data_IF_803121877999
#
_entry.id   IF_803121877999
#
_cell.length_a   1.000
_cell.length_b   1.000
_cell.length_c   1.000
_cell.angle_alpha   90.00
_cell.angle_beta   90.00
_cell.angle_gamma   90.00
#
_symmetry.space_group_name_H-M   'P 1'
#
loop_
_entity.id
_entity.type
_entity.pdbx_description
1 polymer ?
#
# COMPACT_ATOMS: atom_id res chain seq x y z
N UNK A 1 32.44 8.90 -31.55
CA UNK A 1 31.69 7.69 -32.12
C UNK A 1 30.04 8.38 -32.11
N UNK A 2 29.64 9.23 -33.27
CA UNK A 2 28.75 10.23 -33.29
C UNK A 2 27.38 9.66 -33.99
N UNK A 3 26.46 9.38 -33.65
CA UNK A 3 24.85 9.68 -34.42
C UNK A 3 23.71 10.16 -33.43
N UNK A 4 22.88 11.14 -33.54
CA UNK A 4 22.94 12.21 -34.14
C UNK A 4 21.80 13.08 -33.52
N UNK A 5 21.98 14.28 -34.19
CA UNK A 5 20.79 15.72 -34.00
C UNK A 5 20.44 16.40 -33.03
N UNK A 6 20.48 17.49 -32.59
CA UNK A 6 19.83 18.12 -31.97
C UNK A 6 18.53 19.03 -33.46
N UNK A 7 17.46 19.05 -33.12
CA UNK A 7 16.38 20.22 -33.60
C UNK A 7 16.60 21.22 -33.21
N UNK A 8 17.21 22.14 -34.13
CA UNK A 8 16.97 23.44 -34.19
C UNK A 8 15.00 24.05 -34.47
N UNK A 9 14.94 24.57 -33.36
CA UNK A 9 13.89 25.13 -33.34
C UNK A 9 14.20 26.50 -33.62
N UNK A 10 13.48 26.14 -35.15
CA UNK A 10 12.90 27.65 -36.34
C UNK A 10 11.81 27.50 -37.35
N UNK A 11 11.06 28.06 -37.60
CA UNK A 11 9.74 28.13 -38.56
C UNK A 11 8.91 26.89 -38.60
N UNK A 12 7.62 26.47 -38.10
CA UNK A 12 6.63 26.34 -38.14
C UNK A 12 5.02 26.46 -37.61
N UNK A 13 4.92 27.49 -38.18
CA UNK A 13 3.52 28.00 -38.09
C UNK A 13 2.90 26.88 -38.82
N UNK A 14 2.89 25.88 -38.39
CA UNK A 14 1.37 24.87 -39.08
C UNK A 14 0.68 25.19 -37.74
N UNK A 15 -0.61 25.45 -37.93
CA UNK A 15 -1.99 25.50 -37.42
C UNK A 15 -2.23 24.03 -36.57
N UNK A 16 -1.95 23.66 -35.57
CA UNK A 16 -2.35 22.45 -35.37
C UNK A 16 -3.77 22.57 -34.47
N UNK A 17 -4.55 22.00 -35.14
CA UNK A 17 -5.87 22.07 -34.32
C UNK A 17 -5.90 21.52 -33.30
N UNK A 18 -6.53 21.69 -32.20
CA UNK A 18 -6.51 21.20 -30.55
C UNK A 18 -6.98 20.04 -30.47
N UNK A 19 -6.01 19.54 -30.00
CA UNK A 19 -6.37 17.98 -30.13
C UNK A 19 -7.41 17.44 -28.94
N UNK A 20 -7.48 18.51 -28.28
CA UNK A 20 -8.51 18.05 -27.25
C UNK A 20 -10.29 18.11 -27.69
N UNK A 21 -10.05 18.34 -29.19
CA UNK A 21 -11.61 18.46 -30.21
C UNK A 21 -11.78 17.36 -30.93
N UNK A 22 -12.90 16.96 -31.37
CA UNK A 22 -13.16 15.80 -32.50
C UNK A 22 -12.81 16.63 -33.78
N UNK A 23 -11.79 16.04 -34.43
CA UNK A 23 -11.74 16.58 -35.50
C UNK A 23 -12.70 17.56 -36.49
N UNK A 24 -12.23 18.71 -36.86
CA UNK A 24 -13.49 19.36 -37.65
C UNK A 24 -14.02 18.95 -38.72
N UNK A 25 -14.82 18.63 -39.53
CA UNK A 25 -15.34 18.36 -40.89
C UNK A 25 -14.10 18.89 -42.15
N UNK A 26 -14.06 20.05 -41.56
CA UNK A 26 -13.06 20.34 -43.10
C UNK A 26 -11.84 20.03 -42.70
N UNK A 27 -11.19 19.25 -41.54
CA UNK A 27 -9.84 18.52 -41.68
C UNK A 27 -9.71 16.79 -42.12
N UNK A 28 -11.31 16.84 -42.03
CA UNK A 28 -11.43 15.00 -42.16
C UNK A 28 -11.31 14.91 -43.62
N UNK A 29 -11.77 15.99 -44.51
CA UNK A 29 -12.15 15.58 -45.91
C UNK A 29 -10.74 16.07 -47.21
N UNK A 30 -9.75 16.99 -46.83
CA UNK A 30 -8.94 17.56 -47.39
C UNK A 30 -7.41 17.36 -46.57
N UNK A 31 -6.65 16.64 -46.64
CA UNK A 31 -5.02 16.36 -45.63
C UNK A 31 -4.24 17.43 -46.64
N UNK A 32 -4.78 19.14 -46.03
CA UNK A 32 -3.39 19.81 -46.44
C UNK A 32 -4.00 21.53 -47.15
N UNK A 33 -5.52 21.25 -46.94
CA UNK A 33 -6.07 22.54 -47.20
C UNK A 33 -5.79 23.91 -46.10
N UNK A 34 -5.80 24.83 -46.03
CA UNK A 34 -5.73 25.75 -44.93
C UNK A 34 -7.03 26.01 -43.89
N UNK A 35 -6.99 25.08 -42.71
CA UNK A 35 -8.37 25.04 -41.72
C UNK A 35 -8.58 26.49 -41.29
N UNK A 36 -9.39 27.52 -42.20
CA UNK A 36 -9.96 28.27 -41.63
C UNK A 36 -11.24 28.49 -40.86
N UNK A 37 -10.80 28.05 -39.82
CA UNK A 37 -11.95 27.65 -38.47
C UNK A 37 -12.43 29.37 -37.22
N UNK A 38 -13.70 29.78 -38.46
CA UNK A 38 -13.61 30.95 -37.45
C UNK A 38 -14.99 30.19 -36.48
N UNK A 39 -14.94 30.51 -34.99
CA UNK A 39 -15.33 30.63 -33.96
C UNK A 39 -16.69 30.74 -34.71
N UNK A 40 -17.82 29.99 -34.30
CA UNK A 40 -19.12 30.36 -34.94
C UNK A 40 -20.03 31.00 -33.43
N UNK A 41 -19.99 32.18 -33.52
CA UNK A 41 -20.38 32.63 -32.45
C UNK A 41 -21.58 32.32 -31.86
N UNK A 42 -21.97 31.27 -30.91
CA UNK A 42 -23.16 31.37 -30.51
C UNK A 42 -24.08 32.16 -30.10
N UNK A 43 -25.15 32.23 -30.56
CA UNK A 43 -26.11 33.75 -30.44
C UNK A 43 -26.87 32.80 -29.20
N UNK A 44 -26.64 33.51 -28.01
CA UNK A 44 -26.88 33.56 -26.24
C UNK A 44 -28.55 33.35 -27.16
N UNK A 45 -29.02 31.81 -26.76
CA UNK A 45 -30.46 31.85 -26.80
C UNK A 45 -30.96 31.95 -25.84
N UNK A 46 -32.20 32.98 -25.83
CA UNK A 46 -32.58 33.81 -24.62
C UNK A 46 -33.86 32.52 -24.10
N UNK A 47 -33.33 32.16 -23.19
CA UNK A 47 -34.10 31.44 -22.23
C UNK A 47 -35.56 32.25 -21.49
N UNK A 48 -36.29 32.51 -22.43
CA UNK A 48 -37.74 32.89 -22.19
C UNK A 48 -39.12 31.88 -22.18
N UNK A 49 -39.90 31.87 -21.76
CA UNK A 49 -41.19 30.75 -21.37
C UNK A 49 -40.77 29.91 -20.02
N UNK A 50 -41.64 29.79 -19.26
CA UNK A 50 -42.77 30.54 -18.88
C UNK A 50 -43.12 30.64 -17.39
N UNK A 51 -44.32 31.86 -17.14
CA UNK A 51 -45.41 32.46 -15.98
C UNK A 51 -46.57 31.91 -16.75
N UNK A 52 -47.47 31.29 -15.71
CA UNK A 52 -48.69 32.06 -15.72
C UNK A 52 -49.62 31.20 -16.42
N UNK A 53 -50.37 30.32 -15.64
CA UNK A 53 -51.65 29.85 -16.16
C UNK A 53 -52.05 29.93 -13.99
N UNK A 54 -53.15 30.64 -13.55
CA UNK A 54 -53.60 30.89 -13.00
C UNK A 54 -55.17 30.27 -12.39
N UNK A 55 -55.36 29.24 -11.34
CA UNK A 55 -56.66 29.15 -10.96
C UNK A 55 -56.56 28.27 -9.67
N UNK A 56 -57.33 28.80 -8.66
CA UNK A 56 -57.81 28.67 -7.18
C UNK A 56 -57.51 27.74 -6.13
N UNK A 57 -57.26 27.74 -4.83
CA UNK A 57 -57.39 27.24 -4.04
C UNK A 57 -57.80 26.00 -3.44
N UNK A 58 -57.55 25.15 -1.85
CA UNK A 58 -57.04 25.86 -1.28
C UNK A 58 -55.98 25.01 0.10
N UNK A 59 -54.79 25.73 0.69
CA UNK A 59 -54.44 25.40 2.05
C UNK A 59 -54.29 23.69 2.41
N UNK A 60 -53.12 23.41 2.05
CA UNK A 60 -52.15 22.39 3.47
C UNK A 60 -50.90 22.48 3.67
N UNK A 61 -50.19 22.80 4.83
CA UNK A 61 -48.85 23.01 4.79
C UNK A 61 -48.04 21.44 5.43
N UNK A 62 -47.07 21.64 4.12
CA UNK A 62 -46.01 20.48 4.17
C UNK A 62 -44.70 21.17 3.89
N UNK A 63 -43.61 20.87 4.85
CA UNK A 63 -42.55 21.36 4.39
C UNK A 63 -41.53 21.33 3.75
N UNK A 64 -41.31 22.02 3.25
CA UNK A 64 -39.44 22.27 2.48
C UNK A 64 -38.75 21.61 3.00
N UNK A 65 -37.84 20.69 2.67
CA UNK A 65 -36.73 20.31 3.67
C UNK A 65 -36.01 20.71 1.96
N UNK A 66 -35.38 22.11 2.06
CA UNK A 66 -34.29 22.68 1.46
C UNK A 66 -32.52 21.48 1.91
N UNK A 67 -32.44 20.61 0.65
CA UNK A 67 -31.34 19.72 1.29
C UNK A 67 -30.13 20.49 0.49
N UNK A 68 -29.50 21.25 1.81
CA UNK A 68 -28.72 21.89 2.15
C UNK A 68 -27.10 20.72 1.83
N UNK A 69 -26.35 20.52 0.55
CA UNK A 69 -25.22 19.98 1.13
C UNK A 69 -24.16 20.36 1.75
N UNK A 70 -24.07 20.22 3.19
CA UNK A 70 -23.18 20.25 4.26
C UNK A 70 -22.30 19.13 4.09
N UNK A 71 -21.20 19.41 3.74
CA UNK A 71 -19.56 18.60 3.81
C UNK A 71 -19.63 18.67 4.99
N UNK A 72 -19.97 17.43 5.73
CA UNK A 72 -19.36 17.36 7.21
C UNK A 72 -17.74 17.16 7.33
N UNK A 73 -17.34 18.17 7.89
CA UNK A 73 -16.10 18.56 8.73
C UNK A 73 -15.78 17.49 9.59
N UNK A 74 -15.16 16.42 9.02
CA UNK A 74 -14.49 14.97 9.45
C UNK A 74 -13.06 15.87 10.46
N UNK A 75 -12.98 15.38 11.76
CA UNK A 75 -12.38 15.51 12.67
C UNK A 75 -11.29 15.51 12.46
N UNK A 76 -9.93 16.23 12.88
CA UNK A 76 -8.64 16.50 12.50
C UNK A 76 -8.34 15.40 13.26
N UNK A 77 -7.46 14.27 12.92
CA UNK A 77 -7.16 13.00 13.74
C UNK A 77 -5.91 12.99 14.12
N UNK A 78 -6.18 12.73 15.28
CA UNK A 78 -5.05 13.22 16.67
C UNK A 78 -3.51 12.47 15.86
N UNK A 79 -2.51 13.28 16.48
CA UNK A 79 -0.92 13.15 16.06
C UNK A 79 -0.42 11.97 16.98
N UNK A 80 -0.77 10.66 16.77
CA UNK A 80 0.14 9.39 17.08
C UNK A 80 1.69 9.37 17.04
N UNK A 81 2.24 9.42 18.03
CA UNK A 81 3.60 9.29 17.76
C UNK A 81 4.30 8.22 17.40
N UNK A 82 4.93 7.75 16.64
CA UNK A 82 5.82 6.91 16.47
C UNK A 82 6.61 6.26 17.35
N UNK A 83 6.18 5.17 18.42
CA UNK A 83 6.94 4.99 19.74
C UNK A 83 6.54 3.47 19.93
N UNK A 84 7.40 2.63 19.70
CA UNK A 84 8.02 1.03 19.95
C UNK A 84 6.47 0.19 20.35
N UNK A 85 6.63 0.33 19.24
CA UNK A 85 5.50 -1.24 19.08
C UNK A 85 6.27 -2.17 17.86
N UNK A 86 7.47 -2.77 18.20
CA UNK A 86 7.76 -4.05 17.76
C UNK A 86 7.10 -4.98 18.44
N UNK A 87 6.64 -5.87 17.18
CA UNK A 87 5.50 -6.90 17.52
C UNK A 87 6.05 -8.08 18.53
N UNK A 88 5.04 -7.65 19.31
CA UNK A 88 5.49 -9.16 20.06
C UNK A 88 4.81 -10.86 19.22
N UNK A 89 6.04 -10.98 19.04
CA UNK A 89 5.87 -12.57 17.72
C UNK A 89 4.93 -13.44 18.76
N UNK A 90 4.63 -14.22 18.61
CA UNK A 90 3.85 -15.91 19.08
C UNK A 90 5.41 -16.63 18.85
N UNK A 91 6.38 -15.80 19.44
CA UNK A 91 7.43 -16.80 19.09
C UNK A 91 7.19 -18.26 19.61
N UNK A 92 7.31 -19.62 18.97
CA UNK A 92 7.65 -21.17 18.80
C UNK A 92 7.99 -21.15 20.59
N UNK A 93 7.65 -21.94 21.09
CA UNK A 93 8.26 -22.58 22.44
C UNK A 93 9.14 -23.80 21.70
N UNK A 94 10.58 -23.53 21.80
CA UNK A 94 12.14 -23.97 22.03
C UNK A 94 12.54 -23.19 22.07
N UNK A 95 13.02 -22.43 23.11
CA UNK A 95 14.69 -21.44 23.59
C UNK A 95 14.50 -21.59 24.67
N UNK A 96 15.94 -22.27 24.99
CA UNK A 96 16.27 -22.53 26.79
C UNK A 96 16.61 -20.81 26.94
N UNK A 97 16.12 -20.16 28.47
CA UNK A 97 16.52 -19.42 28.81
C UNK A 97 17.60 -19.69 29.50
N UNK A 98 18.65 -18.22 29.52
CA UNK A 98 19.87 -18.67 29.96
C UNK A 98 19.62 -18.39 31.58
N UNK A 99 20.46 -19.56 32.25
CA UNK A 99 20.30 -19.19 33.99
C UNK A 99 21.06 -18.50 34.62
N UNK A 100 20.34 -17.68 35.63
CA UNK A 100 21.19 -16.97 36.46
C UNK A 100 20.89 -15.72 36.46
N UNK A 101 19.63 -15.13 36.07
CA UNK A 101 18.80 -13.22 36.47
C UNK A 101 17.71 -13.40 37.55
N UNK A 102 17.50 -14.06 38.34
CA UNK A 102 17.09 -13.98 40.08
C UNK A 102 18.06 -14.44 41.11
N UNK A 103 18.77 -13.80 41.48
CA UNK A 103 19.14 -14.28 43.03
C UNK A 103 19.12 -12.65 43.80
N UNK A 104 18.35 -12.79 44.76
CA UNK A 104 18.10 -11.80 45.09
C UNK A 104 19.13 -11.79 46.62
N UNK A 105 19.74 -10.64 47.20
CA UNK A 105 20.62 -10.82 48.13
C UNK A 105 20.10 -11.54 49.41
N UNK A 106 21.26 -12.24 49.91
CA UNK A 106 21.27 -13.25 50.97
C UNK A 106 22.76 -13.26 51.02
N UNK A 107 23.22 -12.10 52.36
CA UNK A 107 24.38 -11.59 53.17
C UNK A 107 25.11 -13.05 53.40
N UNK A 108 26.35 -13.13 53.25
CA UNK A 108 26.89 -14.39 53.64
C UNK A 108 28.68 -14.45 53.57
N UNK A 109 29.47 -13.48 54.55
CA UNK A 109 30.79 -13.12 53.86
C UNK A 109 31.68 -14.47 54.77
N UNK A 110 32.05 -15.27 54.09
CA UNK A 110 33.12 -16.25 54.28
C UNK A 110 33.74 -16.00 53.14
N UNK A 111 35.42 -16.12 52.80
CA UNK A 111 36.33 -16.57 53.88
C UNK A 111 37.25 -17.24 53.30
N UNK A 112 38.59 -16.84 53.09
CA UNK A 112 39.70 -18.13 52.57
C UNK A 112 40.33 -17.85 51.37
N UNK A 113 41.04 -17.05 50.77
CA UNK A 113 42.23 -17.83 50.40
C UNK A 113 42.57 -19.08 49.28
N UNK A 114 43.01 -19.11 48.26
CA UNK A 114 44.18 -19.36 48.77
C UNK A 114 45.01 -19.75 47.00
N UNK A 115 46.22 -19.76 46.72
CA UNK A 115 47.10 -18.99 45.64
C UNK A 115 47.16 -20.39 44.30
N UNK A 116 48.09 -19.73 43.41
CA UNK A 116 49.02 -20.04 42.83
C UNK A 116 48.97 -21.37 41.70
N UNK A 117 49.49 -20.88 40.34
CA UNK A 117 50.31 -21.66 39.57
C UNK A 117 49.73 -22.67 38.57
N UNK A 118 50.24 -21.60 37.62
CA UNK A 118 50.82 -22.26 36.46
C UNK A 118 51.34 -23.52 35.74
N UNK A 119 50.49 -23.88 34.75
CA UNK A 119 50.58 -25.34 34.19
C UNK A 119 50.85 -24.84 32.70
N UNK A 120 51.39 -24.81 31.57
CA UNK A 120 51.49 -25.36 30.37
C UNK A 120 51.27 -27.39 29.87
N UNK A 121 50.69 -27.88 29.23
CA UNK A 121 50.84 -28.59 27.94
C UNK A 121 49.79 -29.06 26.91
N UNK A 122 50.11 -29.11 26.18
CA UNK A 122 49.90 -30.18 24.27
C UNK A 122 48.40 -30.36 24.28
N UNK A 123 48.19 -30.65 23.08
CA UNK A 123 47.08 -30.95 22.25
C UNK A 123 46.94 -32.57 22.28
N UNK A 124 45.47 -33.30 22.37
CA UNK A 124 45.48 -34.35 21.63
C UNK A 124 43.92 -34.28 20.87
N UNK A 125 44.37 -34.58 19.35
CA UNK A 125 43.63 -35.70 18.76
C UNK A 125 42.17 -36.56 19.55
N UNK A 126 41.06 -36.28 18.84
CA UNK A 126 40.14 -37.50 18.67
C UNK A 126 38.86 -37.60 17.35
N UNK A 127 39.00 -38.40 16.56
CA UNK A 127 38.91 -38.54 15.41
C UNK A 127 37.29 -38.68 14.83
N UNK A 128 36.64 -38.71 13.81
CA UNK A 128 35.19 -38.58 13.04
C UNK A 128 34.29 -39.93 13.69
N UNK A 129 33.69 -39.76 13.57
CA UNK A 129 32.71 -40.87 13.80
C UNK A 129 31.38 -40.40 12.45
N UNK A 130 31.72 -41.32 11.68
CA UNK A 130 30.64 -41.47 10.86
C UNK A 130 29.24 -42.75 11.00
N UNK A 131 28.58 -42.05 11.01
CA UNK A 131 26.70 -43.37 11.24
C UNK A 131 26.19 -42.72 10.40
N UNK A 132 26.11 -43.70 8.96
CA UNK A 132 25.02 -44.01 8.24
C UNK A 132 23.89 -44.59 8.96
N UNK A 133 22.62 -44.38 8.80
CA UNK A 133 21.06 -44.93 9.14
C UNK A 133 20.69 -45.39 7.74
N UNK A 134 21.02 -46.85 7.42
CA UNK A 134 19.95 -47.55 6.41
C UNK A 134 18.56 -47.83 7.64
N UNK A 135 17.38 -47.53 7.04
CA UNK A 135 16.35 -48.46 6.63
C UNK A 135 16.08 -49.75 7.91
N UNK A 136 14.67 -49.52 8.70
CA UNK A 136 13.98 -50.83 8.82
C UNK A 136 12.79 -50.51 8.84
N UNK A 137 11.75 -51.16 8.21
CA UNK A 137 10.10 -51.31 7.67
C UNK A 137 9.68 -51.86 8.95
N UNK A 138 8.10 -52.20 9.33
CA UNK A 138 7.09 -53.13 9.63
C UNK A 138 7.21 -53.00 11.54
N UNK A 139 6.06 -52.75 12.15
CA UNK A 139 5.04 -53.77 12.76
C UNK A 139 3.71 -52.97 13.05
N UNK A 140 2.77 -53.82 12.04
CA UNK A 140 1.03 -54.06 12.39
C UNK A 140 0.60 -54.38 13.75
N UNK A 141 0.36 -53.55 14.32
CA UNK A 141 -0.85 -53.76 15.63
C UNK A 141 -1.79 -53.44 15.87
N UNK A 142 -3.23 -54.28 15.84
CA UNK A 142 -4.21 -53.62 15.95
C UNK A 142 -5.04 -53.44 17.64
N UNK A 143 -6.06 -52.68 18.00
CA UNK A 143 -6.65 -52.46 18.92
C UNK A 143 -5.82 -51.29 19.79
N UNK A 144 -6.70 -50.31 20.34
CA UNK A 144 -6.72 -49.63 21.38
C UNK A 144 -7.65 -48.40 20.92
N UNK A 145 -8.82 -48.46 21.41
CA UNK A 145 -9.78 -47.49 21.24
C UNK A 145 -9.44 -46.02 21.22
N UNK A 146 -9.71 -45.39 19.88
CA UNK A 146 -9.63 -44.18 19.89
C UNK A 146 -10.66 -42.99 20.79
N UNK A 147 -10.55 -42.18 21.50
CA UNK A 147 -11.70 -41.08 22.41
C UNK A 147 -12.11 -40.53 20.64
N UNK A 148 -13.13 -40.26 21.02
CA UNK A 148 -14.29 -39.32 19.75
C UNK A 148 -13.18 -38.19 19.90
N UNK A 149 -12.36 -37.87 18.88
CA UNK A 149 -11.72 -36.71 18.43
C UNK A 149 -12.92 -35.49 18.19
N UNK A 150 -13.35 -34.72 19.17
CA UNK A 150 -14.00 -33.79 18.84
C UNK A 150 -13.57 -33.17 17.95
N UNK A 151 -13.94 -32.94 16.44
CA UNK A 151 -13.29 -32.36 15.20
C UNK A 151 -14.24 -30.81 16.10
N UNK A 152 -13.39 -30.05 16.54
CA UNK A 152 -13.51 -28.98 16.99
C UNK A 152 -13.31 -27.95 15.91
N UNK A 153 -15.01 -27.46 15.61
CA UNK A 153 -15.23 -27.09 15.10
C UNK A 153 -14.61 -25.65 15.21
N UNK A 154 -13.35 -25.23 14.08
CA UNK A 154 -12.78 -24.24 14.70
C UNK A 154 -13.82 -23.30 14.30
N UNK A 155 -14.13 -22.07 15.30
CA UNK A 155 -14.83 -21.26 14.85
C UNK A 155 -14.07 -20.12 14.11
N UNK A 156 -14.73 -19.98 12.75
CA UNK A 156 -14.15 -18.62 12.11
C UNK A 156 -13.39 -17.76 12.84
N UNK A 157 -12.07 -17.31 12.69
CA UNK A 157 -11.35 -16.32 13.34
C UNK A 157 -12.20 -15.36 13.35
N UNK A 158 -12.52 -14.71 14.52
CA UNK A 158 -13.16 -13.44 14.58
C UNK A 158 -12.31 -12.16 13.76
N UNK A 159 -11.32 -12.19 13.69
CA UNK A 159 -10.46 -11.03 13.22
C UNK A 159 -9.70 -11.38 11.39
N UNK A 160 -9.78 -10.66 10.91
CA UNK A 160 -9.18 -10.72 9.65
C UNK A 160 -7.37 -10.36 9.95
N UNK A 161 -6.86 -11.58 9.93
CA UNK A 161 -5.52 -11.22 9.71
C UNK A 161 -4.97 -10.77 8.52
N UNK A 162 -3.73 -9.48 9.07
CA UNK A 162 -3.62 -8.71 7.65
C UNK A 162 -2.51 -9.62 7.31
N UNK A 163 -1.74 -9.41 6.09
CA UNK A 163 -0.55 -10.92 5.42
C UNK A 163 0.63 -9.63 6.08
N UNK A 164 1.72 -10.87 6.63
CA UNK A 164 2.76 -10.23 7.15
C UNK A 164 4.29 -11.09 6.39
N UNK A 165 4.64 -10.57 6.14
CA UNK A 165 6.83 -11.05 5.99
C UNK A 165 7.66 -10.47 6.52
N UNK A 166 8.72 -10.89 7.24
CA UNK A 166 9.96 -10.35 7.70
C UNK A 166 10.10 -9.40 6.68
N UNK A 167 10.19 -9.84 5.56
CA UNK A 167 11.28 -8.86 4.56
C UNK A 167 10.71 -7.52 4.03
N UNK A 168 9.70 -7.44 3.73
CA UNK A 168 8.80 -6.83 3.27
C UNK A 168 8.19 -5.53 4.39
N UNK A 169 8.14 -4.53 4.13
CA UNK A 169 7.06 -3.33 5.03
C UNK A 169 5.86 -3.28 5.30
N UNK A 170 5.72 -3.48 6.26
CA UNK A 170 4.20 -3.76 7.06
C UNK A 170 3.23 -2.35 6.80
N UNK A 171 1.86 -2.79 6.50
CA UNK A 171 0.73 -1.57 5.77
C UNK A 171 0.64 -0.81 6.64
N UNK A 172 0.64 0.42 6.65
CA UNK A 172 0.59 1.81 6.96
C UNK A 172 -0.40 1.70 8.53
N UNK A 173 -0.01 2.26 9.28
CA UNK A 173 -0.73 2.18 10.41
C UNK A 173 -2.44 1.94 10.36
N UNK A 174 -3.10 3.27 10.21
CA UNK A 174 -4.14 3.68 9.65
C UNK A 174 -4.85 2.61 9.21
N UNK A 175 -4.42 1.92 7.94
CA UNK A 175 -4.89 0.83 7.13
C UNK A 175 -4.86 -0.68 8.03
N UNK A 176 -4.20 -0.93 8.86
CA UNK A 176 -4.20 -2.21 9.91
C UNK A 176 -5.42 -1.84 11.08
N UNK A 177 -5.25 -0.64 11.67
CA UNK A 177 -6.28 -0.27 12.30
C UNK A 177 -7.91 -0.59 12.05
N UNK A 178 -7.66 -0.10 10.14
CA UNK A 178 -9.11 -0.04 9.83
C UNK A 178 -9.68 -1.62 9.56
N UNK A 179 -8.56 -2.58 9.55
CA UNK A 179 -8.69 -3.53 9.02
C UNK A 179 -9.35 -4.65 10.27
N UNK A 180 -8.82 -4.44 11.63
CA UNK A 180 -9.38 -4.20 12.69
C UNK A 180 -10.56 -4.48 13.16
N UNK A 181 -11.18 -3.57 12.67
CA UNK A 181 -12.92 -2.92 12.68
C UNK A 181 -13.53 -3.64 11.60
N UNK A 182 -13.03 -4.35 10.67
CA UNK A 182 -13.70 -4.97 9.92
C UNK A 182 -14.61 -6.46 10.69
N UNK A 183 -15.79 -6.44 9.95
CA UNK A 183 -16.49 -7.94 10.67
C UNK A 183 -15.90 -9.38 9.03
N UNK A 184 -15.32 -10.02 9.30
CA UNK A 184 -14.61 -10.65 8.36
C UNK A 184 -15.90 -11.76 7.61
N UNK A 185 -16.66 -11.69 8.00
CA UNK A 185 -18.15 -12.14 7.07
C UNK A 185 -18.89 -10.94 6.48
N UNK A 186 -18.53 -10.27 6.47
CA UNK A 186 -18.98 -8.67 5.27
C UNK A 186 -18.46 -8.50 3.86
N UNK A 187 -17.20 -9.33 4.35
CA UNK A 187 -15.86 -9.41 3.30
C UNK A 187 -15.68 -10.68 2.12
N UNK A 188 -15.17 -10.14 1.15
CA UNK A 188 -15.01 -11.34 0.50
C UNK A 188 -13.78 -12.01 0.98
N UNK A 189 -13.98 -14.11 0.75
CA UNK A 189 -12.90 -14.51 0.97
C UNK A 189 -11.68 -14.33 0.51
N UNK A 190 -10.45 -14.35 1.66
CA UNK A 190 -9.29 -13.78 0.30
C UNK A 190 -8.80 -15.01 -0.71
N UNK A 191 -8.94 -16.20 -0.57
CA UNK A 191 -8.60 -17.23 -1.50
C UNK A 191 -9.49 -16.60 -2.60
N UNK A 192 -11.03 -16.62 -2.62
CA UNK A 192 -11.59 -16.01 -3.70
C UNK A 192 -11.19 -15.11 -4.49
N UNK A 193 -11.22 -13.99 -3.54
CA UNK A 193 -10.30 -12.46 -4.19
C UNK A 193 -9.05 -12.95 -5.28
N UNK A 194 -8.11 -13.80 -4.34
CA UNK A 194 -7.16 -14.27 -5.16
C UNK A 194 -7.10 -14.97 -6.39
N UNK A 195 -7.62 -16.04 -5.88
CA UNK A 195 -8.36 -16.91 -7.53
C UNK A 195 -8.98 -15.98 -8.73
N UNK A 196 -9.51 -14.64 -8.28
CA UNK A 196 -9.79 -13.85 -9.45
C UNK A 196 -9.02 -12.85 -9.74
N UNK A 197 -8.20 -12.94 -8.77
CA UNK A 197 -7.04 -11.58 -9.30
C UNK A 197 -5.86 -12.19 -10.02
N UNK A 198 -5.92 -13.56 -9.90
CA UNK A 198 -4.72 -14.27 -10.54
C UNK A 198 -5.27 -14.80 -12.07
N UNK A 199 -6.85 -14.92 -12.24
CA UNK A 199 -6.96 -15.35 -13.16
C UNK A 199 -7.33 -13.76 -13.93
N UNK A 200 -7.39 -12.64 -13.42
CA UNK A 200 -7.36 -11.45 -14.09
C UNK A 200 -5.84 -11.11 -15.11
N UNK A 201 -5.16 -10.95 -13.79
CA UNK A 201 -3.35 -10.70 -14.03
C UNK A 201 -3.12 -11.60 -15.28
N UNK A 202 -3.18 -12.96 -15.63
CA UNK A 202 -2.85 -13.66 -16.51
C UNK A 202 -3.74 -13.80 -17.34
N UNK A 203 -5.00 -13.21 -17.73
CA UNK A 203 -5.69 -13.07 -18.85
C UNK A 203 -5.07 -11.47 -19.41
N UNK A 204 -4.46 -10.82 -18.88
CA UNK A 204 -3.50 -9.34 -19.45
C UNK A 204 -2.65 -9.64 -20.40
N UNK A 205 -2.79 -8.55 -21.67
CA UNK A 205 -1.48 -9.04 -21.89
C UNK A 205 0.24 -9.06 -21.09
N UNK A 206 0.68 -9.48 -21.67
CA UNK A 206 2.37 -9.90 -21.00
C UNK A 206 2.92 -8.41 -20.70
N UNK A 207 2.87 -7.43 -21.84
CA UNK A 207 3.46 -6.43 -21.30
C UNK A 207 2.67 -5.59 -19.99
N UNK A 208 1.41 -5.74 -19.75
CA UNK A 208 0.88 -5.65 -18.54
C UNK A 208 0.95 -5.95 -17.57
N UNK A 209 0.91 -7.17 -17.57
CA UNK A 209 0.83 -8.47 -16.62
C UNK A 209 2.17 -7.95 -15.68
N UNK A 210 2.88 -7.68 -16.33
CA UNK A 210 4.40 -7.74 -15.79
C UNK A 210 4.72 -6.33 -15.02
N UNK A 211 3.78 -5.43 -15.42
CA UNK A 211 3.63 -4.39 -14.64
C UNK A 211 2.12 -3.83 -13.66
N UNK A 212 1.81 -4.78 -13.35
CA UNK A 212 0.06 -4.44 -13.13
C UNK A 212 0.45 -4.70 -11.22
N UNK A 213 0.69 -6.15 -10.88
CA UNK A 213 0.90 -6.54 -9.92
C UNK A 213 2.33 -7.27 -9.76
N UNK A 214 2.87 -7.34 -8.81
CA UNK A 214 4.23 -8.00 -8.33
C UNK A 214 4.27 -9.06 -7.61
N UNK A 215 4.46 -10.26 -7.58
CA UNK A 215 4.50 -11.12 -6.63
C UNK A 215 5.52 -10.52 -5.68
N UNK A 216 5.86 -11.74 -4.23
CA UNK A 216 6.83 -11.64 -3.37
C UNK A 216 8.03 -11.07 -4.08
N UNK A 217 8.45 -12.57 -5.01
CA UNK A 217 9.76 -12.42 -5.63
C UNK A 217 10.03 -11.72 -6.69
N UNK A 218 9.53 -11.24 -7.57
CA UNK A 218 9.24 -10.39 -8.33
C UNK A 218 9.21 -8.68 -7.78
N UNK A 219 8.88 -8.44 -6.41
CA UNK A 219 8.75 -7.25 -5.91
C UNK A 219 9.92 -7.28 -5.30
N UNK A 220 10.66 -8.35 -4.72
CA UNK A 220 11.95 -8.22 -4.42
C UNK A 220 12.99 -7.73 -4.66
N UNK A 221 13.18 -8.61 -5.90
CA UNK A 221 14.05 -8.69 -7.31
C UNK A 221 13.93 -7.16 -7.39
N UNK A 222 12.95 -6.25 -7.75
CA UNK A 222 12.61 -4.90 -8.64
C UNK A 222 12.91 -3.89 -7.30
N UNK A 223 12.67 -4.91 -5.99
CA UNK A 223 13.11 -3.34 -5.18
C UNK A 223 14.37 -3.47 -4.33
N UNK A 224 15.37 -4.59 -4.91
CA UNK A 224 16.66 -4.66 -4.62
C UNK A 224 17.20 -3.96 -5.86
N UNK A 225 16.49 -4.24 -6.95
CA UNK A 225 17.58 -3.52 -8.13
C UNK A 225 17.21 -2.16 -8.02
N UNK A 226 16.24 -1.61 -7.49
CA UNK A 226 16.16 -0.26 -7.27
C UNK A 226 16.66 0.85 -6.38
N UNK A 227 16.92 -0.13 -5.31
CA UNK A 227 17.96 0.25 -4.13
C UNK A 227 19.22 0.15 -4.50
N UNK A 228 20.02 -0.98 -4.57
CA UNK A 228 21.53 -0.86 -5.27
C UNK A 228 21.97 0.26 -6.63
N UNK A 229 20.74 0.57 -7.55
CA UNK A 229 21.05 1.07 -8.92
C UNK A 229 20.91 0.12 -9.73
N UNK A 230 21.24 -0.89 -9.38
CA UNK A 230 21.31 -2.09 -10.90
C UNK A 230 20.02 -2.42 -11.33
N UNK A 231 20.03 -1.44 -12.27
CA UNK A 231 18.79 -1.73 -13.15
C UNK A 231 19.00 -2.74 -14.03
N UNK A 232 20.58 -3.66 -14.31
CA UNK A 232 20.38 -4.25 -15.49
C UNK A 232 20.22 -5.60 -16.01
N UNK A 233 19.62 -6.04 -14.76
CA UNK A 233 18.83 -7.53 -14.12
C UNK A 233 17.44 -6.97 -14.22
N UNK A 234 16.77 -6.23 -14.34
CA UNK A 234 15.33 -5.83 -15.16
C UNK A 234 15.02 -6.05 -16.48
N UNK A 235 13.86 -6.53 -16.89
CA UNK A 235 13.57 -6.29 -17.91
C UNK A 235 13.66 -5.05 -18.61
N UNK A 236 13.54 -5.12 -19.88
CA UNK A 236 13.63 -3.47 -20.67
C UNK A 236 12.18 -3.25 -20.60
N UNK A 237 11.19 -3.49 -20.25
CA UNK A 237 10.06 -2.98 -19.91
C UNK A 237 9.92 -2.64 -18.22
N UNK A 238 10.45 -3.31 -17.33
CA UNK A 238 10.52 -2.65 -16.00
C UNK A 238 11.05 -1.80 -16.03
N UNK A 239 12.28 -1.83 -16.81
CA UNK A 239 13.15 -0.14 -16.50
C UNK A 239 12.83 0.79 -17.16
N UNK A 240 11.96 0.77 -18.33
CA UNK A 240 11.10 2.18 -19.11
C UNK A 240 9.99 2.08 -17.80
N UNK A 241 9.27 1.26 -17.21
CA UNK A 241 8.55 1.31 -16.28
C UNK A 241 8.86 2.14 -14.49
N UNK A 242 10.10 1.60 -14.58
CA UNK A 242 10.82 2.26 -13.58
C UNK A 242 11.15 3.62 -13.78
N UNK A 243 11.67 3.66 -14.47
CA UNK A 243 12.50 5.39 -14.89
C UNK A 243 10.77 6.07 -15.25
N UNK A 244 9.98 5.64 -15.78
CA UNK A 244 8.92 7.09 -16.21
C UNK A 244 7.71 6.95 -14.73
N UNK A 245 7.98 6.25 -14.22
CA UNK A 245 7.09 6.12 -13.07
C UNK A 245 8.14 6.82 -11.89
N UNK A 246 9.52 7.21 -12.00
CA UNK A 246 10.39 7.84 -11.22
C UNK A 246 10.70 6.33 -9.54
N UNK A 247 10.31 5.21 -9.84
CA UNK A 247 10.11 4.54 -8.48
C UNK A 247 11.63 4.31 -7.76
N UNK A 248 11.60 5.00 -6.18
CA UNK A 248 12.57 4.89 -5.34
C UNK A 248 12.27 3.94 -4.51
N UNK A 249 13.50 3.44 -3.53
CA UNK A 249 13.52 2.41 -2.74
C UNK A 249 12.72 3.77 -1.18
N UNK A 250 11.79 2.71 -0.58
CA UNK A 250 11.07 3.19 0.61
C UNK A 250 11.73 2.93 1.82
N UNK A 251 12.32 1.77 2.12
CA UNK A 251 13.14 1.32 3.37
C UNK A 251 14.44 0.97 3.28
N UNK A 252 15.30 0.82 3.98
CA UNK A 252 16.96 0.40 3.99
C UNK A 252 16.34 -1.03 4.65
N UNK A 253 15.65 -1.52 5.38
CA UNK A 253 15.56 -2.73 6.47
C UNK A 253 14.23 -3.65 5.12
N UNK A 254 13.02 -3.58 4.41
CA UNK A 254 12.67 -3.62 3.89
C UNK A 254 12.50 -3.65 2.77
N UNK A 255 11.76 -4.43 1.49
CA UNK A 255 11.33 -4.65 0.48
C UNK A 255 10.24 -3.48 0.31
N UNK A 256 10.15 -2.44 -0.08
CA UNK A 256 9.41 -1.40 -0.33
C UNK A 256 9.50 -0.33 -1.37
N UNK A 257 8.59 -0.25 -2.30
CA UNK A 257 8.82 0.60 -3.73
C UNK A 257 7.62 1.70 -3.10
N UNK A 258 8.23 2.59 -3.64
CA UNK A 258 7.61 4.68 -3.62
C UNK A 258 7.12 4.68 -5.37
N UNK A 259 6.45 5.39 -5.59
CA UNK A 259 6.30 6.29 -6.22
C UNK A 259 6.34 7.63 -5.80
N UNK A 260 6.60 8.82 -6.13
CA UNK A 260 6.55 10.27 -6.01
C UNK A 260 4.79 10.37 -6.35
N UNK A 261 4.55 11.22 -5.54
CA UNK A 261 3.10 11.70 -6.12
C UNK A 261 3.05 13.12 -7.24
N UNK A 262 2.29 13.03 -8.26
CA UNK A 262 2.36 13.96 -9.65
C UNK A 262 3.17 15.69 -8.94
N UNK A 263 2.72 16.02 -8.13
CA UNK A 263 2.27 17.24 -7.39
C UNK A 263 4.00 17.13 -6.64
N UNK A 264 4.67 16.09 -6.75
CA UNK A 264 6.39 16.54 -6.11
C UNK A 264 7.06 15.39 -7.57
N UNK A 265 6.67 15.64 -8.49
CA UNK A 265 7.81 15.10 -9.98
C UNK A 265 7.87 16.22 -10.31
N UNK A 266 8.36 17.46 -10.03
CA UNK A 266 8.88 18.57 -10.69
C UNK A 266 9.92 19.45 -9.72
N UNK A 267 9.78 18.77 -8.41
CA UNK A 267 10.05 19.31 -7.36
C UNK A 267 11.96 18.85 -7.45
N UNK A 268 12.93 19.68 -6.78
CA UNK A 268 14.31 19.07 -7.06
C UNK A 268 14.55 18.07 -6.24
N UNK A 269 15.43 17.52 -7.31
CA UNK A 269 15.75 16.55 -6.71
C UNK A 269 16.61 16.34 -4.88
N UNK A 270 17.44 17.08 -4.42
CA UNK A 270 17.66 17.51 -3.39
C UNK A 270 16.38 17.33 -2.25
N UNK A 271 15.42 17.97 -2.43
CA UNK A 271 13.91 18.26 -1.76
C UNK A 271 13.52 16.78 -2.53
N UNK A 272 13.55 16.42 -3.08
CA UNK A 272 12.79 15.35 -3.42
C UNK A 272 13.22 13.63 -2.38
N UNK A 273 14.92 13.65 -2.19
CA UNK A 273 15.58 13.06 -1.55
C UNK A 273 15.46 13.29 -0.21
N UNK A 274 15.28 14.37 0.34
CA UNK A 274 15.05 14.57 1.47
C UNK A 274 14.23 14.39 2.06
N UNK A 275 12.85 14.67 1.52
CA UNK A 275 11.17 13.70 1.53
C UNK A 275 11.38 12.49 1.79
N UNK A 276 12.01 11.65 0.83
CA UNK A 276 12.51 10.39 0.74
C UNK A 276 13.29 9.81 1.98
N UNK A 277 14.02 10.28 2.26
CA UNK A 277 14.80 9.94 3.69
C UNK A 277 13.88 10.18 4.74
N UNK A 278 12.83 11.21 5.06
CA UNK A 278 12.37 11.47 5.95
C UNK A 278 11.07 10.44 5.96
N UNK A 279 10.32 9.92 4.82
CA UNK A 279 9.70 8.93 5.01
C UNK A 279 10.26 6.94 5.36
N UNK A 280 11.51 6.96 4.63
CA UNK A 280 12.45 5.99 5.12
C UNK A 280 12.41 5.70 6.71
N UNK A 281 12.91 6.85 7.41
CA UNK A 281 12.80 6.71 8.76
C UNK A 281 11.60 6.09 9.91
N UNK A 282 10.57 7.22 9.11
CA UNK A 282 9.79 6.56 9.56
C UNK A 282 9.19 5.11 9.32
N UNK A 283 9.41 4.81 8.22
CA UNK A 283 9.06 3.29 8.39
C UNK A 283 9.78 2.60 8.94
N UNK A 284 11.31 2.93 8.83
CA UNK A 284 12.14 1.45 9.21
C UNK A 284 11.95 2.03 11.10
N UNK A 285 11.29 2.85 11.53
CA UNK A 285 11.36 3.17 13.10
C UNK A 285 12.37 3.60 13.87
N UNK A 286 12.93 4.34 12.93
CA UNK A 286 14.60 5.03 13.17
C UNK A 286 13.62 6.61 14.04
N UNK A 287 13.78 6.78 15.03
CA UNK A 287 13.69 8.13 15.67
C UNK A 287 14.62 9.20 15.13
N UNK A 288 13.69 10.54 14.70
CA UNK A 288 14.91 11.23 14.11
C UNK A 288 16.05 11.50 15.38
N UNK A 289 16.84 11.37 15.04
CA UNK A 289 18.21 11.05 16.34
C UNK A 289 18.23 12.72 16.17
N UNK A 290 18.02 13.66 14.80
CA UNK A 290 17.78 15.47 15.14
C UNK A 290 16.74 15.70 15.95
N UNK A 291 16.80 15.36 17.39
CA UNK A 291 16.30 16.03 18.29
C UNK A 291 17.46 17.27 18.67
N UNK A 292 17.91 18.17 17.89
CA UNK A 292 18.84 19.42 17.91
C UNK A 292 17.29 19.82 18.65
N UNK A 293 17.83 20.14 19.71
CA UNK A 293 16.84 20.90 20.52
C UNK A 293 17.31 22.33 20.79
N UNK A 294 16.86 22.92 19.60
CA UNK A 294 16.87 24.28 19.48
C UNK A 294 15.94 24.65 20.49
N UNK A 295 15.75 24.92 21.38
CA UNK A 295 14.98 25.55 22.46
C UNK A 295 14.92 27.38 21.67
N UNK A 296 13.68 26.83 20.76
CA UNK A 296 13.25 28.19 20.70
C UNK A 296 12.51 28.48 21.59
N UNK A 297 12.68 29.44 22.70
CA UNK A 297 11.97 29.30 23.63
C UNK A 297 11.09 30.85 23.47
N UNK A 298 11.18 31.61 22.05
CA UNK A 298 10.59 32.36 21.64
C UNK A 298 8.96 31.80 21.38
N UNK A 299 8.18 32.09 21.87
CA UNK A 299 6.59 31.81 21.83
C UNK A 299 6.49 33.33 20.87
N UNK A 300 6.13 33.02 19.83
CA UNK A 300 5.13 33.76 18.59
C UNK A 300 4.43 33.28 18.38
N UNK A 301 3.07 33.72 18.62
CA UNK A 301 1.58 33.47 18.47
C UNK A 301 1.23 33.42 17.16
N UNK A 302 1.90 32.09 15.75
CA UNK A 302 2.10 32.15 14.66
C UNK A 302 2.56 31.04 13.85
N UNK A 303 3.62 30.34 14.74
CA UNK A 303 4.48 29.78 14.28
C UNK A 303 4.19 28.55 13.53
N UNK A 304 3.65 28.14 12.63
CA UNK A 304 3.40 26.81 11.41
C UNK A 304 4.42 25.61 12.44
N UNK A 305 3.52 25.02 12.65
CA UNK A 305 4.17 23.54 13.22
C UNK A 305 4.82 23.10 11.84
N UNK A 306 5.93 22.69 11.79
CA UNK A 306 6.31 22.12 10.58
C UNK A 306 6.05 20.77 10.26
N UNK A 307 5.18 20.95 9.73
CA UNK A 307 4.54 19.44 9.04
C UNK A 307 5.65 18.11 8.96
N UNK A 308 6.07 17.36 10.18
CA UNK A 308 6.88 16.35 9.93
C UNK A 308 6.24 15.25 9.16
N UNK A 309 4.95 15.20 8.67
CA UNK A 309 4.94 14.21 7.91
C UNK A 309 4.29 14.73 6.49
N UNK A 310 5.40 15.66 5.70
CA UNK A 310 5.32 15.81 4.31
C UNK A 310 5.94 14.73 3.78
N UNK A 311 6.98 14.31 4.18
CA UNK A 311 7.75 12.72 3.98
C UNK A 311 6.51 11.91 3.43
N UNK A 312 5.60 11.35 4.24
CA UNK A 312 4.50 10.81 4.11
C UNK A 312 3.70 10.80 2.67
N UNK A 313 2.99 12.15 2.54
CA UNK A 313 2.33 12.92 1.46
C UNK A 313 3.01 12.76 0.57
N UNK A 314 4.40 12.76 0.48
CA UNK A 314 4.88 13.22 -0.74
C UNK A 314 4.94 12.32 -1.55
N UNK A 315 4.87 10.68 -0.70
CA UNK A 315 4.92 9.36 -1.80
C UNK A 315 3.70 8.40 -1.55
N UNK A 316 3.88 7.51 -2.82
CA UNK A 316 2.98 6.62 -2.92
C UNK A 316 3.19 4.96 -2.68
N UNK A 317 2.98 4.38 -1.44
CA UNK A 317 3.53 2.77 -1.75
C UNK A 317 2.74 1.97 -2.34
N UNK A 318 4.03 1.26 -3.33
CA UNK A 318 3.07 0.14 -4.21
C UNK A 318 2.71 -0.82 -3.16
N UNK A 319 1.88 -1.89 -3.08
CA UNK A 319 1.48 -2.66 -2.09
C UNK A 319 2.37 -4.14 -3.50
N UNK A 320 2.81 -4.92 -2.34
CA UNK A 320 3.23 -6.78 -2.93
C UNK A 320 1.71 -7.33 -3.04
N UNK A 321 1.59 -7.71 -4.14
CA UNK A 321 0.14 -8.66 -4.27
C UNK A 321 -0.39 -9.23 -3.33
N UNK A 322 0.20 -9.83 -2.51
CA UNK A 322 -0.92 -9.95 -1.12
C UNK A 322 -1.64 -8.97 -0.36
N UNK A 323 -0.54 -8.09 -0.39
CA UNK A 323 -0.80 -6.72 0.59
C UNK A 323 -2.59 -6.37 -0.69
N UNK A 324 -2.46 -6.53 -1.53
CA UNK A 324 -3.66 -5.75 -2.19
C UNK A 324 -5.02 -5.91 -2.02
N UNK A 325 -5.18 -7.02 -1.52
CA UNK A 325 -6.82 -7.46 -0.32
C UNK A 325 -6.59 -7.12 0.65
N UNK A 326 -6.02 -6.68 1.55
CA UNK A 326 -5.98 -6.20 2.81
C UNK A 326 -5.95 -4.67 2.87
N UNK A 327 -5.49 -3.85 1.58
CA UNK A 327 -5.86 -2.31 1.02
C UNK A 327 -7.07 -2.57 1.05
N UNK A 328 -7.72 -3.20 0.41
CA UNK A 328 -8.84 -3.60 -0.59
C UNK A 328 -10.06 -3.73 0.24
N UNK A 329 -9.94 -4.32 1.62
CA UNK A 329 -10.72 -4.66 2.75
C UNK A 329 -10.57 -3.36 3.79
N UNK A 330 -9.31 -3.02 4.35
CA UNK A 330 -9.46 -1.39 4.50
C UNK A 330 -10.21 -0.04 3.44
N UNK A 331 -10.20 -0.69 2.14
CA UNK A 331 -10.85 1.01 1.70
C UNK A 331 -12.35 0.65 1.19
N UNK A 332 -12.74 -0.94 1.82
CA UNK A 332 -14.37 -1.17 1.33
C UNK A 332 -14.96 -1.64 2.71
N UNK A 333 -14.56 -1.51 3.77
CA UNK A 333 -14.91 -1.39 5.03
C UNK A 333 -16.19 -1.26 5.31
N UNK A 334 -16.57 0.02 4.40
CA UNK A 334 -18.37 0.92 4.43
C UNK A 334 -19.06 0.57 3.20
N UNK A 335 -18.78 -0.38 2.56
CA UNK A 335 -19.40 -1.03 1.35
C UNK A 335 -19.45 0.08 0.19
N UNK A 336 -19.00 0.43 -0.20
CA UNK A 336 -18.79 1.85 -0.83
C UNK A 336 -18.38 1.32 -2.37
N UNK A 337 -18.86 2.04 -3.18
CA UNK A 337 -19.18 1.98 -4.47
C UNK A 337 -17.39 1.92 -5.00
N UNK A 338 -17.39 0.99 -6.61
CA UNK A 338 -15.62 0.63 -6.78
C UNK A 338 -14.92 2.32 -7.38
N UNK A 339 -15.62 3.19 -7.10
CA UNK A 339 -15.01 4.49 -7.39
C UNK A 339 -14.82 4.96 -6.00
N UNK A 340 -15.49 4.72 -4.95
CA UNK A 340 -15.17 5.53 -3.33
C UNK A 340 -14.03 4.62 -2.82
N UNK A 341 -13.93 3.45 -2.93
CA UNK A 341 -13.11 2.71 -2.52
C UNK A 341 -12.01 2.54 -3.32
N UNK A 342 -11.55 2.86 -4.66
CA UNK A 342 -10.41 3.68 -5.23
C UNK A 342 -9.91 4.47 -5.06
N UNK A 343 -10.87 5.58 -4.27
CA UNK A 343 -10.54 7.10 -4.07
C UNK A 343 -9.73 6.77 -2.71
N UNK A 344 -10.72 5.72 -1.76
CA UNK A 344 -9.83 5.50 -0.55
C UNK A 344 -8.40 5.08 -0.26
N UNK A 345 -8.75 3.97 -1.73
CA UNK A 345 -7.01 3.52 -1.80
C UNK A 345 -5.96 4.65 -2.12
N UNK A 346 -6.24 5.58 -2.86
CA UNK A 346 -5.37 6.42 -3.19
C UNK A 346 -5.13 7.72 -2.29
N UNK A 347 -6.40 7.56 -1.24
CA UNK A 347 -6.20 8.91 0.12
C UNK A 347 -5.31 8.00 0.98
N UNK A 348 -5.01 6.40 1.15
CA UNK A 348 -4.22 6.00 2.12
C UNK A 348 -2.97 5.75 1.56
N UNK A 349 -2.40 6.40 0.39
CA UNK A 349 -1.25 6.32 0.03
C UNK A 349 -0.63 5.25 -1.14
N UNK A 350 -2.04 4.50 -1.40
CA UNK A 350 -1.44 3.29 -1.77
C UNK A 350 -1.11 3.27 -3.58
N UNK A 351 -0.03 3.26 -4.26
CA UNK A 351 -0.88 3.00 -5.87
C UNK A 351 -0.91 1.40 -6.36
N UNK A 352 -0.77 1.46 -7.98
CA UNK A 352 -0.77 0.06 -8.43
C UNK A 352 -2.15 -0.48 -8.77
N UNK A 353 -2.97 -0.47 -7.63
CA UNK A 353 -4.55 -0.86 -7.34
C UNK A 353 -5.26 -0.31 -8.80
N UNK A 354 -5.77 -1.18 -9.25
CA UNK A 354 -6.14 -0.30 -10.46
C UNK A 354 -7.96 -0.44 -10.50
N UNK A 355 -8.78 0.14 -11.00
CA UNK A 355 -10.11 -0.02 -11.25
C UNK A 355 -10.84 -1.89 -11.10
N UNK A 356 -10.20 -2.09 -12.54
CA UNK A 356 -10.53 -4.03 -12.13
C UNK A 356 -10.15 -4.98 -10.86
N UNK A 357 -9.03 -4.51 -10.59
CA UNK A 357 -9.23 -5.13 -9.33
C UNK A 357 -9.83 -4.64 -8.18
N UNK A 358 -10.25 -3.75 -8.03
CA UNK A 358 -11.62 -2.78 -7.10
C UNK A 358 -12.61 -3.80 -7.33
N UNK A 359 -13.18 -3.84 -8.64
CA UNK A 359 -14.63 -4.26 -9.27
C UNK A 359 -14.60 -5.22 -8.75
N UNK A 360 -13.99 -6.44 -8.78
CA UNK A 360 -13.45 -7.65 -8.82
C UNK A 360 -13.96 -7.92 -7.32
N UNK A 361 -13.32 -7.17 -6.43
CA UNK A 361 -13.14 -7.25 -4.74
C UNK A 361 -14.72 -6.95 -4.67
N UNK A 362 -15.44 -5.65 -5.26
CA UNK A 362 -17.02 -5.65 -4.60
C UNK A 362 -17.86 -6.34 -5.85
N UNK A 363 -17.74 -6.66 -6.51
CA UNK A 363 -18.48 -7.95 -7.00
C UNK A 363 -18.78 -9.50 -6.15
N UNK A 364 -17.22 -9.92 -5.72
CA UNK A 364 -17.42 -10.77 -4.92
C UNK A 364 -17.70 -10.55 -3.62
N UNK A 365 -17.71 -8.83 -3.02
CA UNK A 365 -18.81 -8.68 -1.55
C UNK A 365 -19.98 -9.57 -1.37
N UNK A 366 -20.09 -9.92 -0.26
CA UNK A 366 -21.54 -11.03 0.07
C UNK A 366 -22.70 -9.86 0.20
N UNK A 367 -22.11 -8.53 0.93
CA UNK A 367 -23.24 -7.59 1.28
C UNK A 367 -23.61 -6.49 -0.39
N UNK A 368 -22.67 -6.55 -1.11
CA UNK A 368 -22.84 -5.80 -2.42
C UNK A 368 -23.63 -6.24 -3.03
N UNK A 369 -23.14 -7.79 -2.96
CA UNK A 369 -23.65 -8.79 -3.88
C UNK A 369 -25.12 -8.85 -4.01
N UNK A 370 -25.58 -9.30 -2.45
CA UNK A 370 -27.08 -8.87 -1.89
C UNK A 370 -27.80 -7.80 -2.19
N UNK A 371 -27.38 -6.19 -2.17
CA UNK A 371 -28.19 -5.17 -2.50
C UNK A 371 -28.12 -5.11 -3.87
N UNK A 372 -27.31 -5.54 -4.82
CA UNK A 372 -27.40 -5.63 -6.27
C UNK A 372 -28.59 -6.07 -6.56
N UNK A 373 -29.13 -7.44 -5.85
CA UNK A 373 -29.84 -8.17 -6.33
C UNK A 373 -31.64 -8.02 -5.90
N UNK A 374 -31.39 -6.95 -4.61
CA UNK A 374 -32.32 -6.19 -4.19
C UNK A 374 -33.45 -5.01 -5.35
N UNK A 375 -32.74 -4.66 -5.76
CA UNK A 375 -32.92 -2.70 -6.93
C UNK A 375 -33.38 -4.25 -8.04
N UNK A 376 -34.75 -4.06 -8.12
CA UNK A 376 -35.48 -4.34 -9.59
C UNK A 376 -34.88 -3.41 -10.36
N UNK A 377 -34.60 -4.10 -11.88
CA UNK A 377 -34.36 -3.24 -12.75
C UNK A 377 -36.08 -2.60 -12.92
N UNK A 378 -36.28 -1.36 -12.87
CA UNK A 378 -37.37 -0.78 -13.14
C UNK A 378 -37.11 -0.61 -14.59
#
# INVERSE_FOLDING_TARGET
MPFLRLLTREDSSYWQCDRNLPVCNHCTEDEGAECNYTPKKRHKVPSDHAAAAKERQPTQPYTAKTASFLISDMPNEENYTTGNWIAEHPEALRGRLPPGMYEIYSSGSQGSDDESMDGSNSPRHRPSHDRSWEARMLSAGPSGSRPCAFEGTLLPSRYLDPWYHSAFAPLPRSILQGIRTVNPVEMPSRQNYDEALFKFLHDLPPELGEISAFSPEAYSDLARAVAEGDTARLSSRLKSWTQFHHVRSGSRKYHLLLLPREAYFSIRPEKEDRLRNEFIAEVDGETPTNKSSVTSTGHGPGQHVINSHEGVSAFLRIPVLPQIYDVLVYAHKNHASSAQTLAQVRQAGVACVTWPMVETFVRLCPLCNLRAKSTPQQ
#
